data_IF_952981134272
#
_entry.id   IF_952981134272
#
_cell.length_a   1.000
_cell.length_b   1.000
_cell.length_c   1.000
_cell.angle_alpha   90.00
_cell.angle_beta   90.00
_cell.angle_gamma   90.00
#
_symmetry.space_group_name_H-M   'P 1'
#
loop_
_entity.id
_entity.type
_entity.pdbx_description
1 polymer ?
#
# COMPACT_ATOMS: atom_id res chain seq x y z
N UNK A 1 -21.21 -1.71 -24.24
CA UNK A 1 -20.89 -1.33 -23.31
C UNK A 1 -19.69 -0.91 -22.93
N UNK A 2 -19.52 0.34 -22.14
CA UNK A 2 -17.89 0.91 -21.49
C UNK A 2 -18.00 -0.18 -20.45
N UNK A 3 -16.65 -0.68 -20.12
CA UNK A 3 -16.07 -1.17 -19.17
C UNK A 3 -16.11 -0.33 -17.44
N UNK A 4 -16.53 -0.66 -16.45
CA UNK A 4 -16.56 -0.36 -15.41
C UNK A 4 -15.68 0.33 -14.60
N UNK A 5 -15.77 1.40 -14.22
CA UNK A 5 -14.25 2.06 -13.85
C UNK A 5 -14.00 1.57 -12.31
N UNK A 6 -12.95 0.93 -12.24
CA UNK A 6 -12.26 0.61 -11.03
C UNK A 6 -11.44 1.42 -9.97
N UNK A 7 -11.65 1.15 -8.78
CA UNK A 7 -10.76 1.68 -8.09
C UNK A 7 -9.78 0.79 -7.24
N UNK A 8 -8.66 1.20 -6.77
CA UNK A 8 -7.60 0.22 -6.11
C UNK A 8 -7.61 1.01 -4.70
N UNK A 9 -7.24 -0.25 -3.84
CA UNK A 9 -6.76 -0.30 -2.28
C UNK A 9 -5.91 -0.96 -2.32
N UNK A 10 -4.80 -0.47 -1.81
CA UNK A 10 -3.39 -1.62 -1.50
C UNK A 10 -3.17 -0.90 0.12
N UNK A 11 -3.02 -2.09 0.80
CA UNK A 11 -3.38 -2.01 2.02
C UNK A 11 -1.45 -2.55 2.60
N UNK A 12 -0.53 -1.13 2.80
CA UNK A 12 0.65 -1.39 3.21
C UNK A 12 1.12 -1.19 4.87
N UNK A 13 0.27 -0.90 5.58
CA UNK A 13 0.43 -0.68 6.93
C UNK A 13 1.20 -1.79 7.55
N UNK A 14 1.31 -2.91 7.27
CA UNK A 14 1.19 -3.92 8.48
C UNK A 14 2.75 -4.01 8.59
N UNK A 15 2.91 -4.52 9.94
CA UNK A 15 4.46 -3.91 10.78
C UNK A 15 5.96 -5.56 10.11
N UNK A 16 5.53 -6.09 8.79
CA UNK A 16 6.14 -7.03 8.04
C UNK A 16 7.27 -8.18 8.89
N UNK A 17 6.94 -8.25 10.48
CA UNK A 17 7.44 -9.08 11.75
C UNK A 17 8.18 -10.45 11.12
N UNK A 18 7.71 -10.96 10.37
CA UNK A 18 8.10 -12.21 9.69
C UNK A 18 9.13 -11.88 9.17
N UNK A 19 9.01 -11.14 8.05
CA UNK A 19 10.04 -11.17 7.14
C UNK A 19 11.34 -10.48 7.68
N UNK A 20 11.14 -9.40 8.74
CA UNK A 20 12.10 -8.60 9.50
C UNK A 20 12.74 -9.45 9.97
N UNK A 21 11.99 -10.83 10.64
CA UNK A 21 12.70 -11.22 11.81
C UNK A 21 13.54 -12.78 10.68
N UNK A 22 13.78 -13.07 9.20
CA UNK A 22 13.93 -13.53 8.75
C UNK A 22 15.05 -13.00 7.66
N UNK A 23 15.20 -11.29 7.48
CA UNK A 23 16.67 -11.19 6.81
C UNK A 23 17.76 -11.02 7.40
N UNK A 24 18.81 -11.45 6.41
CA UNK A 24 20.26 -11.79 7.43
C UNK A 24 20.73 -10.59 8.37
N UNK A 25 20.18 -9.39 7.89
CA UNK A 25 20.41 -8.39 8.65
C UNK A 25 19.29 -7.84 8.99
N UNK A 26 18.18 -7.51 9.95
CA UNK A 26 16.94 -6.60 10.15
C UNK A 26 17.28 -5.34 10.48
N UNK A 27 18.56 -4.74 10.94
CA UNK A 27 18.66 -3.35 11.29
C UNK A 27 18.88 -2.54 9.88
N UNK A 28 19.34 -3.52 8.56
CA UNK A 28 19.24 -2.41 7.25
C UNK A 28 18.18 -2.64 6.52
N UNK A 29 16.70 -3.39 7.09
CA UNK A 29 15.55 -4.14 6.22
C UNK A 29 14.83 -2.68 6.00
N UNK A 30 14.33 -2.06 4.73
CA UNK A 30 13.64 -1.07 5.08
C UNK A 30 12.53 -1.98 5.51
N UNK A 31 10.89 -0.80 5.74
CA UNK A 31 9.98 -0.86 5.69
C UNK A 31 9.51 -1.77 4.85
N UNK A 32 8.38 -3.12 5.03
CA UNK A 32 7.78 -4.18 3.88
C UNK A 32 7.63 -3.50 2.30
N UNK A 33 6.67 -2.70 2.16
CA UNK A 33 6.37 -2.26 1.28
C UNK A 33 7.39 -1.09 0.25
N UNK A 34 8.71 -0.89 0.76
CA UNK A 34 9.76 -0.08 0.72
C UNK A 34 10.75 -1.37 0.14
N UNK A 35 10.80 -2.43 0.42
CA UNK A 35 11.88 -4.00 0.13
C UNK A 35 11.46 -3.04 -1.61
N UNK A 36 12.69 -3.56 -2.30
CA UNK A 36 13.30 -3.53 -4.03
C UNK A 36 13.45 -5.22 -4.16
N UNK A 37 13.47 -5.62 -5.17
CA UNK A 37 13.69 -6.72 -5.88
C UNK A 37 14.94 -5.97 -6.28
N UNK A 38 15.81 -7.41 -6.82
CA UNK A 38 17.38 -7.52 -7.68
C UNK A 38 17.53 -6.24 -8.77
N UNK A 39 16.17 -5.92 -9.57
CA UNK A 39 16.54 -4.18 -9.92
C UNK A 39 16.03 -3.26 -9.38
N UNK A 40 15.66 -3.21 -8.30
CA UNK A 40 15.52 -1.95 -7.63
C UNK A 40 14.12 -1.71 -7.78
N UNK A 41 13.17 -2.11 -8.09
CA UNK A 41 12.15 -1.82 -8.00
C UNK A 41 11.33 -2.28 -6.62
N UNK A 42 10.27 -1.51 -6.11
CA UNK A 42 9.31 -1.70 -4.64
C UNK A 42 8.67 -2.14 -4.74
N UNK A 43 7.95 -2.86 -3.82
CA UNK A 43 6.97 -3.82 -3.88
C UNK A 43 5.90 -3.28 -3.79
N UNK A 44 5.73 -1.83 -3.05
CA UNK A 44 4.61 -0.89 -3.26
C UNK A 44 4.33 -0.65 -4.94
N UNK A 45 5.47 -0.35 -5.51
CA UNK A 45 5.97 0.36 -7.00
C UNK A 45 5.16 -0.94 -7.88
N UNK A 46 5.42 -2.32 -7.26
CA UNK A 46 4.57 -3.51 -8.12
C UNK A 46 3.14 -3.57 -7.81
N UNK A 47 3.06 -2.95 -6.91
CA UNK A 47 1.12 -3.61 -6.50
C UNK A 47 0.83 -2.20 -7.35
N UNK A 48 1.14 -1.03 -7.41
CA UNK A 48 0.59 0.09 -7.95
C UNK A 48 0.39 -0.23 -9.55
N UNK A 49 1.65 -0.51 -10.12
CA UNK A 49 1.42 -1.27 -11.46
C UNK A 49 0.81 -1.87 -11.93
N UNK A 50 0.21 -2.84 -10.94
CA UNK A 50 -1.06 -3.35 -11.15
C UNK A 50 -2.33 -3.12 -11.38
N UNK A 51 -2.60 -1.47 -10.55
CA UNK A 51 -3.90 -1.11 -10.57
C UNK A 51 -4.15 -0.97 -12.06
N UNK A 52 -5.84 -1.13 -12.27
CA UNK A 52 -6.06 -0.57 -13.37
C UNK A 52 -5.90 1.12 -13.62
N UNK A 53 -5.75 1.46 -15.42
CA UNK A 53 -6.34 2.89 -15.42
C UNK A 53 -8.13 3.40 -15.32
N UNK A 54 -7.63 4.81 -15.06
CA UNK A 54 -8.94 5.13 -14.70
C UNK A 54 -10.16 5.43 -13.80
N UNK A 55 -9.38 4.63 -12.62
CA UNK A 55 -10.30 4.64 -11.21
C UNK A 55 -8.76 5.41 -10.38
N UNK A 56 -9.30 5.65 -8.96
CA UNK A 56 -8.41 6.37 -7.84
C UNK A 56 -7.73 4.85 -7.13
N UNK A 57 -6.42 5.87 -7.22
CA UNK A 57 -5.31 4.29 -5.74
C UNK A 57 -5.31 4.82 -4.49
N UNK A 58 -5.66 4.36 -3.83
CA UNK A 58 -5.31 4.65 -2.51
C UNK A 58 -4.63 3.00 -2.12
N UNK A 59 -3.84 4.23 -0.93
CA UNK A 59 -2.47 3.27 -0.09
C UNK A 59 -3.03 3.38 1.46
N UNK A 60 -2.94 2.51 1.88
CA UNK A 60 -3.53 2.52 3.48
C UNK A 60 -2.10 2.11 3.87
N UNK A 61 -1.18 3.14 4.80
CA UNK A 61 -0.35 2.64 5.59
C UNK A 61 0.28 4.20 6.45
N UNK A 62 1.53 3.67 6.78
CA UNK A 62 2.36 4.99 7.36
C UNK A 62 2.57 5.85 6.27
N UNK A 63 3.10 7.17 6.61
CA UNK A 63 3.81 7.67 5.24
C UNK A 63 5.24 6.98 4.53
N UNK A 64 4.85 6.88 3.26
CA UNK A 64 6.17 6.70 2.88
C UNK A 64 5.82 7.32 1.18
N UNK A 65 6.92 7.46 0.20
CA UNK A 65 7.23 8.55 -0.79
C UNK A 65 6.11 7.27 -2.12
N UNK A 66 5.09 8.11 -2.65
CA UNK A 66 4.37 7.06 -3.62
C UNK A 66 3.90 8.69 -4.52
N UNK A 67 3.73 8.03 -6.10
CA UNK A 67 3.39 8.53 -7.52
C UNK A 67 2.70 9.74 -7.04
N UNK A 68 2.36 10.89 -7.11
CA UNK A 68 1.39 12.28 -7.14
C UNK A 68 0.43 12.03 -7.35
N UNK A 69 -0.23 10.95 -7.88
CA UNK A 69 -1.45 10.19 -8.11
C UNK A 69 -2.38 9.61 -7.04
N UNK A 70 -1.15 8.96 -6.24
CA UNK A 70 -1.73 8.16 -5.56
C UNK A 70 -2.55 9.38 -4.12
N UNK A 71 -2.88 8.45 -3.77
CA UNK A 71 -3.87 9.17 -2.20
C UNK A 71 -3.59 8.19 -1.09
N UNK A 72 -2.82 8.33 0.08
CA UNK A 72 -2.46 7.90 1.43
C UNK A 72 -3.01 8.01 1.80
N UNK A 73 -3.95 7.27 2.96
CA UNK A 73 -4.99 7.02 4.71
C UNK A 73 -3.75 6.35 5.40
N UNK A 74 -4.51 6.05 6.49
CA UNK A 74 -3.69 5.09 7.19
C UNK A 74 -5.20 5.05 8.21
N UNK A 75 -4.98 3.37 8.77
CA UNK A 75 -6.23 3.02 9.99
C UNK A 75 -6.15 3.95 11.15
N UNK A 76 -7.21 4.45 11.84
CA UNK A 76 -7.01 4.85 12.87
C UNK A 76 -8.11 3.57 14.55
N UNK A 77 -7.57 3.06 15.19
CA UNK A 77 -5.86 3.11 15.38
C UNK A 77 -4.83 2.76 14.39
N UNK A 78 -3.70 2.78 14.75
CA UNK A 78 -2.65 2.60 13.85
C UNK A 78 -2.43 0.76 13.83
N UNK A 79 -1.92 0.18 13.17
CA UNK A 79 -2.12 -1.86 12.88
C UNK A 79 -2.93 -1.99 13.12
N UNK A 80 -4.30 -1.64 13.36
CA UNK A 80 -5.96 -2.21 13.91
C UNK A 80 -6.36 -3.72 12.80
N UNK A 81 -5.19 -3.72 11.78
CA UNK A 81 -5.18 -5.15 11.13
C UNK A 81 -6.28 -4.71 9.38
N UNK A 82 -6.13 -5.77 8.92
CA UNK A 82 -6.19 -5.97 7.30
C UNK A 82 -7.48 -5.01 7.25
N UNK A 83 -8.41 -5.43 8.11
CA UNK A 83 -10.17 -4.80 7.87
C UNK A 83 -10.21 -3.64 8.12
N UNK A 84 -9.70 -2.90 9.10
CA UNK A 84 -9.24 -1.79 9.47
C UNK A 84 -9.22 -1.14 8.47
N UNK A 85 -8.08 -1.43 7.74
CA UNK A 85 -7.12 -0.90 6.59
C UNK A 85 -7.80 -0.51 5.76
N UNK A 86 -8.57 -2.03 4.94
CA UNK A 86 -9.82 -1.93 4.24
C UNK A 86 -10.91 -0.69 4.22
N UNK A 87 -11.04 -0.92 5.37
CA UNK A 87 -12.43 0.14 5.57
C UNK A 87 -12.18 1.86 5.56
N UNK A 88 -10.79 2.05 6.01
CA UNK A 88 -10.27 3.49 5.48
C UNK A 88 -10.01 3.89 4.49
N UNK A 89 -9.47 2.76 3.35
CA UNK A 89 -9.25 2.95 2.13
C UNK A 89 -10.85 3.41 1.15
N UNK A 90 -11.27 2.14 1.38
CA UNK A 90 -12.40 2.52 1.01
C UNK A 90 -13.28 3.82 1.29
N UNK A 91 -13.32 3.97 2.28
CA UNK A 91 -13.67 5.27 2.88
C UNK A 91 -13.10 6.53 2.20
N UNK A 92 -11.69 6.57 1.99
CA UNK A 92 -11.45 7.53 1.21
C UNK A 92 -11.45 7.79 -0.09
N UNK A 93 -12.48 6.52 -0.87
CA UNK A 93 -12.69 6.12 -2.19
C UNK A 93 -13.82 7.11 -2.47
N UNK A 94 -14.88 7.07 -1.37
CA UNK A 94 -16.09 7.93 -1.48
C UNK A 94 -16.08 9.16 -1.33
N UNK A 95 -15.30 9.71 -1.02
CA UNK A 95 -15.04 10.90 0.02
C UNK A 95 -14.65 12.05 -1.10
N UNK A 96 -15.61 12.10 -2.29
CA UNK A 96 -15.27 12.76 -3.56
C UNK A 96 -16.24 14.29 -3.95
#
# INVERSE_FOLDING_TARGET
MSAPVVHTVVVAGGAGRRLTASAPDPATLPPKPLLSDGAGRRLIDRALAAAPRGGSVVVVGPPMPLPPHVHRVREDPPLSGPAAALAAGVAALGGG
#
